data_IF_966267947492
#
_entry.id   IF_966267947492
#
_cell.length_a   1.000
_cell.length_b   1.000
_cell.length_c   1.000
_cell.angle_alpha   90.00
_cell.angle_beta   90.00
_cell.angle_gamma   90.00
#
_symmetry.space_group_name_H-M   'P 1'
#
loop_
_entity.id
_entity.type
_entity.pdbx_description
1 polymer ?
#
# COMPACT_ATOMS: atom_id res chain seq x y z
N UNK A 1 -8.31 8.71 4.67
CA UNK A 1 -7.44 7.98 3.61
C UNK A 1 -7.24 6.47 3.42
N UNK A 2 -7.23 6.00 2.22
CA UNK A 2 -7.20 4.46 2.30
C UNK A 2 -5.73 4.27 2.72
N UNK A 3 -5.27 4.53 2.56
CA UNK A 3 -3.48 4.38 2.50
C UNK A 3 -3.45 4.36 4.06
N UNK A 4 -3.85 5.56 4.73
CA UNK A 4 -3.75 5.72 6.05
C UNK A 4 -4.29 4.64 6.97
N UNK A 5 -5.66 4.59 6.63
CA UNK A 5 -6.21 3.14 7.17
C UNK A 5 -6.04 2.00 7.20
N UNK A 6 -5.20 1.50 5.51
CA UNK A 6 -4.37 0.11 5.53
C UNK A 6 -3.14 0.07 5.93
N UNK A 7 -2.28 1.33 6.54
CA UNK A 7 -1.28 1.65 7.89
C UNK A 7 -1.74 0.73 9.04
N UNK A 8 -2.49 1.43 9.18
CA UNK A 8 -3.19 1.08 10.55
C UNK A 8 -3.61 -0.52 11.06
N UNK A 9 -4.36 -0.57 9.37
CA UNK A 9 -4.42 -2.18 9.81
C UNK A 9 -3.37 -3.45 9.58
N UNK A 10 -2.30 -2.64 9.61
CA UNK A 10 -0.94 -3.66 9.43
C UNK A 10 -0.48 -3.45 10.86
N UNK A 11 -0.47 -2.19 10.98
CA UNK A 11 -0.13 -1.80 12.88
C UNK A 11 -0.97 -2.52 13.96
N UNK A 12 -2.28 -2.90 13.76
CA UNK A 12 -3.24 -3.97 14.68
C UNK A 12 -2.62 -5.02 14.86
N UNK A 13 -2.90 -5.56 13.07
CA UNK A 13 -2.70 -7.30 12.81
C UNK A 13 -1.66 -7.41 12.87
N UNK A 14 -0.36 -6.84 13.12
CA UNK A 14 0.73 -7.06 12.82
C UNK A 14 1.27 -8.79 13.12
N UNK A 15 0.79 -9.15 14.71
CA UNK A 15 1.45 -10.52 14.83
C UNK A 15 0.82 -11.92 13.40
N UNK A 16 -0.58 -11.44 13.22
CA UNK A 16 -1.30 -12.17 12.14
C UNK A 16 -0.74 -12.21 11.02
N UNK A 17 -0.56 -10.74 10.39
CA UNK A 17 0.02 -10.88 8.99
C UNK A 17 1.46 -11.14 8.87
N UNK A 18 2.34 -11.12 9.67
CA UNK A 18 3.84 -11.49 9.89
C UNK A 18 3.70 -13.20 10.05
N UNK A 19 2.85 -13.71 10.44
CA UNK A 19 2.86 -14.90 10.42
C UNK A 19 2.88 -15.54 9.51
N UNK A 20 1.72 -15.36 8.95
CA UNK A 20 1.51 -15.48 7.37
C UNK A 20 1.90 -15.51 6.44
N UNK A 21 3.04 -14.18 6.22
CA UNK A 21 4.00 -13.81 5.53
C UNK A 21 4.97 -15.20 5.53
N UNK A 22 5.40 -15.16 6.97
CA UNK A 22 6.69 -16.45 7.05
C UNK A 22 5.60 -17.94 6.40
N UNK A 23 4.60 -17.94 7.09
CA UNK A 23 4.10 -19.18 6.59
C UNK A 23 3.45 -19.50 4.87
N UNK A 24 3.51 -17.93 4.16
CA UNK A 24 3.09 -18.38 2.75
C UNK A 24 3.18 -19.43 2.12
N UNK A 25 4.46 -20.33 2.19
CA UNK A 25 4.51 -20.94 1.40
C UNK A 25 3.52 -22.51 1.61
N UNK A 26 3.57 -22.25 2.86
CA UNK A 26 3.18 -23.63 3.46
C UNK A 26 1.27 -23.61 3.83
N UNK A 27 1.26 -22.02 3.04
CA UNK A 27 -0.67 -21.98 3.21
C UNK A 27 -1.16 -23.29 2.06
N UNK A 28 -2.20 -23.65 2.19
CA UNK A 28 -3.05 -23.96 1.12
C UNK A 28 -3.27 -23.38 -0.25
N UNK A 29 -3.27 -23.54 -1.29
CA UNK A 29 -3.25 -23.15 -2.55
C UNK A 29 -4.76 -22.44 -2.68
N UNK A 30 -5.90 -22.88 -1.77
CA UNK A 30 -7.12 -21.42 -1.68
C UNK A 30 -6.79 -20.70 -1.02
N UNK A 31 -5.86 -20.82 0.06
CA UNK A 31 -5.89 -19.34 0.91
C UNK A 31 -4.44 -18.50 0.93
N UNK A 32 -3.73 -19.52 -0.71
CA UNK A 32 -2.54 -18.07 -1.19
C UNK A 32 -3.09 -17.71 -2.50
N UNK A 33 -4.34 -17.96 -2.93
CA UNK A 33 -5.14 -17.34 -4.30
C UNK A 33 -5.61 -15.93 -3.56
N UNK A 34 -6.48 -16.45 -2.15
CA UNK A 34 -7.53 -15.30 -1.22
C UNK A 34 -6.16 -14.14 -0.89
N UNK A 35 -4.95 -14.36 -0.49
CA UNK A 35 -4.19 -13.71 -0.26
C UNK A 35 -3.50 -12.56 -0.90
N UNK A 36 -3.32 -13.10 -2.88
CA UNK A 36 -2.78 -12.41 -3.93
C UNK A 36 -4.28 -11.85 -4.48
N UNK A 37 -4.97 -12.45 -4.58
CA UNK A 37 -6.47 -11.66 -4.99
C UNK A 37 -6.79 -10.35 -4.12
N UNK A 38 -6.67 -10.27 -2.52
CA UNK A 38 -6.52 -9.48 -1.65
C UNK A 38 -5.56 -7.99 -2.03
N UNK A 39 -4.51 -8.53 -2.52
CA UNK A 39 -3.32 -7.78 -2.66
C UNK A 39 -3.81 -7.03 -3.68
N UNK A 40 -4.02 -7.68 -4.93
CA UNK A 40 -4.90 -7.10 -6.24
C UNK A 40 -6.06 -6.31 -6.03
N UNK A 41 -6.82 -6.75 -5.39
CA UNK A 41 -8.01 -5.65 -4.95
C UNK A 41 -7.32 -4.88 -4.39
N UNK A 42 -6.60 -4.20 -2.99
CA UNK A 42 -6.63 -3.25 -2.92
C UNK A 42 -5.69 -2.47 -3.72
N UNK A 43 -4.78 -2.86 -4.16
CA UNK A 43 -4.05 -2.00 -5.51
C UNK A 43 -4.80 -1.13 -6.58
N UNK A 44 -5.83 -2.25 -7.02
CA UNK A 44 -6.90 -1.77 -8.41
C UNK A 44 -8.01 -0.39 -7.14
N UNK A 45 -7.81 -0.45 -5.80
CA UNK A 45 -8.37 0.00 -5.61
C UNK A 45 -8.28 1.44 -5.05
N UNK A 46 -6.77 1.76 -5.09
CA UNK A 46 -5.81 2.98 -5.19
C UNK A 46 -5.65 3.89 -6.51
N UNK A 47 -5.39 2.36 -7.48
CA UNK A 47 -5.34 3.09 -9.04
C UNK A 47 -6.65 3.98 -9.12
N UNK A 48 -8.29 3.10 -8.55
CA UNK A 48 -9.25 3.41 -9.35
C UNK A 48 -9.25 5.01 -8.26
N UNK A 49 -8.51 5.72 -7.11
CA UNK A 49 -8.76 6.68 -6.55
C UNK A 49 -7.69 7.74 -7.23
N UNK A 50 -6.77 7.26 -7.55
CA UNK A 50 -5.79 8.31 -8.56
C UNK A 50 -6.37 8.61 -10.06
N UNK A 51 -7.28 7.69 -10.70
CA UNK A 51 -8.06 7.89 -11.81
C UNK A 51 -8.95 8.76 -11.52
N UNK A 52 -9.77 8.67 -10.36
CA UNK A 52 -10.92 9.93 -9.87
C UNK A 52 -10.40 11.08 -9.77
N UNK A 53 -9.08 11.13 -9.23
CA UNK A 53 -8.23 12.58 -8.58
C UNK A 53 -7.71 13.20 -10.15
N UNK A 54 -7.48 12.43 -11.46
CA UNK A 54 -7.21 13.33 -12.41
C UNK A 54 -7.23 12.44 -13.71
N UNK A 55 -6.73 12.87 -15.30
CA UNK A 55 -6.59 12.39 -16.09
C UNK A 55 -4.83 12.13 -16.53
N UNK A 56 -4.52 10.74 -16.11
CA UNK A 56 -3.44 10.23 -16.11
C UNK A 56 -3.27 9.05 -17.12
N UNK A 57 -2.44 8.62 -17.68
CA UNK A 57 -1.79 7.44 -18.82
C UNK A 57 -2.17 5.91 -17.42
N UNK A 58 -2.89 4.96 -18.30
CA UNK A 58 -2.92 4.03 -17.14
C UNK A 58 -1.37 3.85 -16.73
N UNK A 59 -0.55 3.33 -17.44
CA UNK A 59 0.86 2.58 -16.74
C UNK A 59 1.10 3.57 -15.53
N UNK A 60 1.09 4.66 -15.28
CA UNK A 60 1.31 5.75 -14.67
C UNK A 60 0.33 5.48 -13.02
N UNK A 61 -0.97 5.31 -13.36
CA UNK A 61 -1.97 5.02 -12.14
C UNK A 61 -1.78 3.93 -11.51
N UNK A 62 -1.24 2.32 -12.67
CA UNK A 62 -1.00 1.57 -12.16
C UNK A 62 0.30 1.30 -11.53
N UNK A 63 1.41 1.79 -11.61
CA UNK A 63 2.85 1.88 -11.19
C UNK A 63 2.56 2.66 -10.11
N UNK A 64 1.57 4.19 -9.62
CA UNK A 64 1.72 4.81 -8.48
C UNK A 64 1.02 4.20 -7.64
N UNK A 65 -0.11 3.19 -7.82
CA UNK A 65 -0.91 2.22 -6.91
C UNK A 65 0.42 0.88 -6.75
N UNK A 66 0.71 0.43 -7.54
CA UNK A 66 1.87 -0.52 -6.67
C UNK A 66 3.08 0.19 -6.06
N UNK A 67 3.52 0.95 -6.28
CA UNK A 67 3.99 1.89 -5.58
C UNK A 67 3.82 2.44 -4.15
N UNK A 68 2.22 2.91 -4.19
CA UNK A 68 1.84 3.47 -2.97
C UNK A 68 1.60 1.96 -2.23
N UNK A 69 1.00 0.49 -2.52
CA UNK A 69 1.31 -0.81 -1.65
C UNK A 69 3.00 -1.14 -1.22
N UNK A 70 3.47 -0.84 -1.95
CA UNK A 70 5.05 -1.55 -1.44
C UNK A 70 5.46 -0.53 -0.42
N UNK A 71 5.21 0.54 -0.35
CA UNK A 71 5.37 1.73 1.00
C UNK A 71 4.84 1.53 2.40
N UNK A 72 3.08 0.69 1.93
CA UNK A 72 2.43 0.60 3.34
C UNK A 72 2.85 -0.82 3.64
N UNK A 73 3.44 -2.13 2.81
CA UNK A 73 4.07 -3.23 3.12
C UNK A 73 5.55 -3.17 3.13
N UNK A 74 6.22 -1.88 3.70
CA UNK A 74 7.47 -1.67 3.99
C UNK A 74 6.75 -1.24 5.82
N UNK A 75 6.21 -0.95 5.66
CA UNK A 75 5.49 -1.03 7.31
C UNK A 75 4.70 -2.23 7.85
N UNK A 76 4.34 -2.98 7.13
CA UNK A 76 3.76 -4.45 7.69
C UNK A 76 4.40 -5.29 7.78
N UNK A 77 5.89 -5.44 7.04
CA UNK A 77 6.87 -6.67 7.53
C UNK A 77 8.15 -5.96 8.44
N UNK A 78 8.54 -4.56 8.14
CA UNK A 78 9.66 -4.10 8.69
C UNK A 78 9.22 -3.29 10.00
N UNK A 79 8.41 -2.36 10.13
CA UNK A 79 8.02 -1.74 11.14
C UNK A 79 9.08 -1.48 12.32
N UNK A 80 9.92 -2.75 12.79
CA UNK A 80 10.90 -2.26 13.70
C UNK A 80 12.32 -1.56 13.39
N UNK A 81 12.60 -0.98 12.19
CA UNK A 81 13.37 -0.43 11.67
C UNK A 81 12.79 1.20 12.36
N UNK A 82 11.71 1.68 11.75
CA UNK A 82 11.47 2.97 12.25
C UNK A 82 10.40 2.94 13.38
N UNK A 83 10.29 2.04 14.28
CA UNK A 83 10.59 2.06 15.96
C UNK A 83 11.62 2.62 16.58
N UNK A 84 12.22 1.93 16.09
CA UNK A 84 13.82 2.17 16.36
C UNK A 84 14.06 3.68 16.03
N UNK A 85 13.92 4.02 15.27
CA UNK A 85 14.10 5.62 14.35
C UNK A 85 12.72 6.81 15.58
N UNK A 86 12.07 5.91 16.41
CA UNK A 86 11.38 6.88 17.10
C UNK A 86 10.20 7.40 16.18
N UNK A 87 10.03 6.73 15.33
CA UNK A 87 8.78 6.96 13.99
C UNK A 87 7.61 6.12 14.51
N UNK A 88 6.10 6.49 14.86
CA UNK A 88 5.02 6.25 15.01
C UNK A 88 4.05 5.84 13.99
N UNK A 89 3.26 5.06 13.81
CA UNK A 89 2.36 4.54 12.84
C UNK A 89 1.98 5.74 11.87
N UNK A 90 1.40 6.81 12.88
CA UNK A 90 0.75 8.14 12.35
C UNK A 90 1.81 8.72 10.88
N UNK A 91 2.82 9.35 12.18
CA UNK A 91 4.00 9.99 11.30
C UNK A 91 4.50 9.37 9.93
N UNK A 92 4.56 7.68 9.83
CA UNK A 92 4.61 7.39 8.99
C UNK A 92 3.58 7.22 7.64
N UNK A 93 2.50 6.92 8.11
CA UNK A 93 1.14 6.66 7.13
C UNK A 93 1.12 8.55 6.74
N UNK A 94 0.96 9.58 7.32
CA UNK A 94 1.39 10.79 7.36
C UNK A 94 2.03 10.87 6.14
N UNK A 95 3.41 10.90 6.31
CA UNK A 95 4.92 10.86 5.11
C UNK A 95 3.94 10.23 3.96
N UNK A 96 3.94 8.94 4.07
CA UNK A 96 3.40 7.77 2.85
C UNK A 96 2.26 8.40 1.85
N UNK A 97 0.99 9.36 2.63
CA UNK A 97 0.12 10.04 1.68
C UNK A 97 0.63 11.50 1.17
N UNK A 98 1.69 11.73 2.09
CA UNK A 98 2.15 13.12 1.56
C UNK A 98 2.35 12.62 0.09
N UNK A 99 3.78 11.91 0.25
CA UNK A 99 4.53 11.49 -0.84
C UNK A 99 3.39 11.15 -2.33
N UNK A 100 2.83 10.47 -2.18
CA UNK A 100 1.93 9.95 -3.27
C UNK A 100 1.32 10.97 -3.68
N UNK A 101 0.62 12.08 -2.40
CA UNK A 101 -0.16 12.98 -3.00
C UNK A 101 0.89 13.96 -4.13
N UNK A 102 1.69 14.45 -3.60
CA UNK A 102 3.01 15.29 -3.95
C UNK A 102 2.73 14.31 -5.31
N UNK A 103 3.29 13.15 -5.59
CA UNK A 103 2.89 12.91 -6.84
C UNK A 103 2.36 12.49 -7.86
N UNK A 104 0.74 12.50 -7.46
CA UNK A 104 0.16 12.80 -8.20
C UNK A 104 -0.50 14.39 -8.42
N UNK A 105 -0.01 15.22 -7.77
CA UNK A 105 0.49 16.85 -8.26
C UNK A 105 1.21 16.72 -9.59
N UNK A 106 2.44 16.18 -9.25
CA UNK A 106 3.54 16.56 -10.64
C UNK A 106 3.07 15.70 -11.50
N UNK A 107 2.10 14.60 -11.50
CA UNK A 107 1.61 13.89 -12.81
C UNK A 107 1.47 14.56 -13.84
N UNK A 108 1.66 15.15 -15.01
CA UNK A 108 1.42 16.04 -16.14
C UNK A 108 0.10 15.42 -16.74
N UNK A 109 -1.21 15.97 -16.96
CA UNK A 109 -2.84 15.08 -17.08
C UNK A 109 -1.89 14.90 -18.52
N UNK A 110 -2.45 13.64 -19.00
CA UNK A 110 -2.18 13.14 -20.59
C UNK A 110 -3.65 14.13 -20.83
N UNK A 111 -2.99 14.41 -22.49
CA UNK A 111 -4.00 14.84 -23.08
C UNK A 111 -4.20 13.66 -24.05
N UNK A 112 -5.29 13.52 -24.56
CA UNK A 112 -5.77 12.58 -25.36
C UNK A 112 -5.37 12.72 -26.66
#
# INVERSE_FOLDING_TARGET
CILRAYTYLCEIFQPWLYFVFLESRNLPPAQRDVAKASELYFQSHIAKLIAAAGTFAADDIYLLAAHSMSLVQDWHLKRRKFRAANISVDAFATSVVQLIRSRVQMMSPHTP
#
